data_IF_714791544058
#
_entry.id   IF_714791544058
#
_cell.length_a   1.000
_cell.length_b   1.000
_cell.length_c   1.000
_cell.angle_alpha   90.00
_cell.angle_beta   90.00
_cell.angle_gamma   90.00
#
_symmetry.space_group_name_H-M   'P 1'
#
loop_
_entity.id
_entity.type
_entity.pdbx_description
1 polymer ?
#
# COMPACT_ATOMS: atom_id res chain seq x y z
N UNK A 1 0.24 -2.57 12.79
CA UNK A 1 -1.66 -2.67 12.32
C UNK A 1 -1.71 -2.57 11.79
N UNK A 2 -0.88 -1.41 10.85
CA UNK A 2 -0.73 -0.25 9.50
C UNK A 2 -0.58 -1.80 8.44
N UNK A 3 -0.25 -2.65 8.46
CA UNK A 3 0.52 -2.95 7.27
C UNK A 3 -0.32 -3.52 6.10
N UNK A 4 0.23 -3.61 4.83
CA UNK A 4 -0.53 -4.02 3.77
C UNK A 4 -0.63 -5.30 3.91
N UNK A 5 -1.32 -5.89 3.21
CA UNK A 5 -1.72 -7.84 3.22
C UNK A 5 -0.62 -8.14 3.09
N UNK A 6 0.43 -7.91 1.44
CA UNK A 6 1.81 -8.49 1.14
C UNK A 6 2.64 -8.91 2.44
N UNK A 7 2.82 -7.68 3.20
CA UNK A 7 3.69 -7.58 4.48
C UNK A 7 3.13 -8.22 5.57
N UNK A 8 1.95 -8.70 5.41
CA UNK A 8 1.40 -9.63 6.57
C UNK A 8 1.22 -10.79 6.60
N UNK A 9 0.46 -11.22 5.44
CA UNK A 9 0.48 -13.13 4.65
C UNK A 9 1.73 -13.22 4.69
N UNK A 10 2.67 -12.91 3.97
CA UNK A 10 3.75 -13.42 3.68
C UNK A 10 4.53 -13.93 4.85
N UNK A 11 4.49 -13.42 5.67
CA UNK A 11 4.91 -13.85 7.26
C UNK A 11 4.29 -14.70 7.72
N UNK A 12 2.52 -14.84 7.91
CA UNK A 12 1.95 -15.71 8.14
C UNK A 12 2.24 -17.21 7.72
N UNK A 13 2.51 -17.32 6.21
CA UNK A 13 2.72 -18.27 5.76
C UNK A 13 4.08 -19.21 5.72
N UNK A 14 5.13 -18.32 6.53
CA UNK A 14 6.36 -18.85 6.86
C UNK A 14 6.45 -19.99 8.40
N UNK A 15 7.46 -20.31 8.83
CA UNK A 15 7.85 -20.97 9.79
C UNK A 15 7.69 -20.00 10.98
N UNK A 16 7.51 -18.50 11.53
CA UNK A 16 7.80 -17.61 12.34
C UNK A 16 6.52 -17.28 13.23
N UNK A 17 6.88 -16.78 14.46
CA UNK A 17 5.87 -17.10 15.01
C UNK A 17 5.34 -15.21 14.72
N UNK A 18 4.85 -14.77 14.11
CA UNK A 18 3.66 -13.82 13.62
C UNK A 18 3.18 -12.86 15.09
N UNK A 19 3.44 -11.61 15.62
CA UNK A 19 2.72 -11.22 16.30
C UNK A 19 2.33 -8.97 15.29
N UNK A 20 1.61 -9.16 15.39
CA UNK A 20 0.90 -7.92 15.13
C UNK A 20 1.09 -7.11 16.88
N UNK A 21 2.12 -5.58 16.36
CA UNK A 21 2.13 -4.83 17.52
C UNK A 21 0.92 -4.01 17.26
N UNK A 22 0.22 -3.90 18.47
CA UNK A 22 -0.73 -2.84 18.86
C UNK A 22 -0.74 -1.93 18.80
N UNK A 23 -1.69 -0.83 18.40
CA UNK A 23 -1.78 0.67 18.15
C UNK A 23 -1.60 1.31 19.56
N UNK A 24 -1.22 2.39 19.91
CA UNK A 24 -1.55 3.35 20.89
C UNK A 24 -3.25 4.02 21.12
N UNK A 25 -3.60 4.07 22.00
CA UNK A 25 -4.81 4.81 22.02
C UNK A 25 -5.51 6.12 20.87
N UNK A 26 -4.37 6.36 20.79
CA UNK A 26 -4.86 8.00 18.83
C UNK A 26 -4.55 6.78 17.94
N UNK A 27 -4.30 5.65 17.73
CA UNK A 27 -4.55 4.61 16.57
C UNK A 27 -2.96 4.78 15.59
N UNK A 28 -1.75 5.33 16.56
CA UNK A 28 -0.55 4.94 15.97
C UNK A 28 0.67 4.44 16.20
N UNK A 29 1.71 3.98 15.82
CA UNK A 29 2.09 3.00 16.36
C UNK A 29 2.78 2.70 17.80
N UNK A 30 3.02 1.87 18.70
CA UNK A 30 3.09 1.78 20.12
C UNK A 30 4.31 1.24 20.02
N UNK A 31 5.45 2.34 21.07
CA UNK A 31 6.77 2.14 21.31
C UNK A 31 6.72 0.82 22.01
N UNK A 32 6.05 0.80 23.32
CA UNK A 32 5.84 0.06 24.68
C UNK A 32 5.29 -1.19 23.98
N UNK A 33 4.62 -0.82 23.51
CA UNK A 33 3.46 -2.42 22.89
C UNK A 33 5.21 -3.06 21.61
N UNK A 34 5.87 -2.68 21.12
CA UNK A 34 7.07 -3.14 20.63
C UNK A 34 8.44 -3.78 21.53
N UNK A 35 8.59 -3.00 22.65
CA UNK A 35 9.05 -2.99 23.94
C UNK A 35 8.71 -4.27 24.83
N UNK A 36 7.62 -4.68 24.80
CA UNK A 36 6.39 -5.49 25.77
C UNK A 36 6.98 -6.52 24.56
N UNK A 37 6.84 -6.69 23.51
CA UNK A 37 6.80 -7.78 22.67
C UNK A 37 8.52 -8.29 22.50
N UNK A 38 9.28 -7.40 22.47
CA UNK A 38 10.94 -7.64 22.31
C UNK A 38 11.34 -8.37 24.40
N UNK A 39 10.75 -7.96 25.18
CA UNK A 39 10.89 -8.82 26.31
C UNK A 39 10.17 -10.22 26.59
N UNK A 40 8.94 -10.41 25.44
CA UNK A 40 8.14 -11.52 25.98
C UNK A 40 8.78 -12.79 24.92
N UNK A 41 9.66 -12.36 23.88
CA UNK A 41 10.79 -12.82 22.91
C UNK A 41 12.04 -12.61 22.77
N UNK A 42 12.60 -12.57 24.30
CA UNK A 42 14.00 -12.27 24.40
C UNK A 42 14.74 -13.10 23.84
N UNK A 43 14.36 -14.45 24.51
CA UNK A 43 15.06 -15.58 24.26
C UNK A 43 15.05 -15.79 22.49
N UNK A 44 14.48 -15.73 21.78
CA UNK A 44 14.45 -15.79 20.40
C UNK A 44 15.72 -15.50 19.95
N UNK A 45 16.50 -16.21 18.61
CA UNK A 45 17.93 -15.97 18.32
C UNK A 45 17.67 -14.90 17.21
N UNK A 46 16.28 -14.93 15.95
CA UNK A 46 16.12 -14.44 15.09
C UNK A 46 14.95 -13.40 16.12
N UNK A 47 14.77 -12.20 16.04
CA UNK A 47 14.08 -11.35 15.69
C UNK A 47 13.78 -9.95 14.42
N UNK A 48 12.14 -10.10 14.19
CA UNK A 48 12.49 -9.01 12.60
C UNK A 48 11.61 -8.20 13.17
N UNK A 49 11.66 -7.21 13.13
CA UNK A 49 10.38 -6.12 12.61
C UNK A 49 9.88 -5.53 11.39
N UNK A 50 9.08 -5.96 10.58
CA UNK A 50 8.44 -5.69 9.06
C UNK A 50 7.48 -5.08 9.28
N UNK A 51 7.68 -3.70 8.92
CA UNK A 51 6.50 -2.52 9.22
C UNK A 51 6.55 -1.70 7.94
N UNK A 52 5.36 -1.42 7.59
CA UNK A 52 5.09 0.02 6.46
C UNK A 52 5.70 1.45 7.11
N UNK A 53 6.56 1.77 6.03
CA UNK A 53 6.89 3.62 6.17
C UNK A 53 5.68 4.19 6.09
N UNK A 54 4.46 4.15 5.59
CA UNK A 54 3.60 4.61 5.79
C UNK A 54 2.19 3.64 5.37
N UNK A 55 1.03 4.20 6.21
CA UNK A 55 0.07 3.64 5.53
C UNK A 55 -0.81 3.58 4.11
N UNK A 56 -0.60 2.94 3.64
CA UNK A 56 -1.51 3.05 2.35
C UNK A 56 -3.31 3.37 2.17
N UNK A 57 -3.44 3.58 3.17
CA UNK A 57 -5.09 3.71 4.02
C UNK A 57 -5.21 5.22 4.06
N UNK A 58 -4.24 5.43 4.93
CA UNK A 58 -4.51 6.88 6.10
C UNK A 58 -3.25 7.78 5.77
N UNK A 59 -1.88 7.19 4.65
CA UNK A 59 -0.63 8.06 4.34
C UNK A 59 0.03 8.40 5.86
N UNK A 60 -0.35 7.94 6.95
CA UNK A 60 0.39 8.05 8.54
C UNK A 60 1.72 7.39 8.72
N UNK A 61 2.49 8.28 8.84
CA UNK A 61 4.09 7.65 8.74
C UNK A 61 4.36 6.84 9.88
N UNK A 62 4.99 5.84 9.74
CA UNK A 62 6.30 4.92 11.05
C UNK A 62 7.32 5.48 11.14
N UNK A 63 7.61 5.87 12.78
CA UNK A 63 9.07 6.21 13.21
C UNK A 63 9.83 4.79 12.87
N UNK A 64 10.19 4.38 11.64
CA UNK A 64 11.03 3.28 11.09
C UNK A 64 12.38 3.15 11.50
N UNK A 65 12.69 4.11 11.70
CA UNK A 65 14.46 4.85 12.31
C UNK A 65 14.07 4.29 13.69
N UNK A 66 13.36 4.67 14.08
CA UNK A 66 13.25 4.61 15.71
C UNK A 66 13.00 2.85 16.40
N UNK A 67 12.14 2.76 15.10
CA UNK A 67 12.13 1.20 15.61
C UNK A 67 12.96 0.49 15.10
N UNK A 68 14.41 0.77 14.13
CA UNK A 68 15.16 0.09 13.94
C UNK A 68 16.42 0.33 15.16
N UNK A 69 16.54 1.54 15.37
CA UNK A 69 17.32 1.52 16.83
C UNK A 69 16.51 0.55 18.03
N UNK A 70 15.53 0.54 18.56
CA UNK A 70 15.20 -0.29 19.24
C UNK A 70 15.45 -1.92 19.14
N UNK A 71 15.06 -2.31 17.74
CA UNK A 71 15.52 -3.67 17.22
C UNK A 71 16.99 -3.78 17.29
N UNK A 72 17.76 -2.90 17.27
CA UNK A 72 19.21 -3.35 16.90
C UNK A 72 19.31 -3.66 18.52
N UNK A 73 19.29 -2.65 19.62
CA UNK A 73 19.67 -2.66 20.96
C UNK A 73 18.81 -4.00 21.48
N UNK A 74 18.29 -4.89 20.57
CA UNK A 74 17.71 -6.03 21.33
C UNK A 74 18.04 -7.22 20.47
N UNK A 75 19.27 -7.02 19.53
CA UNK A 75 19.64 -7.80 18.74
C UNK A 75 18.70 -8.39 17.28
N UNK A 76 17.79 -7.49 17.30
CA UNK A 76 16.88 -7.67 16.23
C UNK A 76 17.10 -7.29 15.15
N UNK A 77 16.56 -7.33 13.90
CA UNK A 77 16.88 -6.45 12.33
C UNK A 77 15.39 -5.65 12.11
N UNK A 78 15.04 -5.04 11.44
CA UNK A 78 14.26 -3.75 10.99
C UNK A 78 14.09 -4.03 9.39
N UNK A 79 12.74 -4.07 8.84
CA UNK A 79 12.43 -4.51 7.00
C UNK A 79 11.77 -3.63 6.99
N UNK A 80 11.63 -2.53 6.56
CA UNK A 80 10.46 -1.49 5.69
C UNK A 80 10.13 -1.78 4.84
N UNK A 81 8.48 -1.50 4.46
CA UNK A 81 7.89 -1.51 3.35
C UNK A 81 7.63 0.16 2.76
N UNK A 82 8.05 0.40 2.21
CA UNK A 82 8.36 1.59 1.66
C UNK A 82 7.25 1.24 0.01
N UNK A 83 6.78 1.02 -0.11
CA UNK A 83 5.77 0.56 -1.14
C UNK A 83 4.64 1.54 -1.46
N UNK A 84 4.54 2.24 -0.54
CA UNK A 84 3.35 3.28 -0.19
C UNK A 84 3.93 4.52 -0.80
N UNK A 85 5.38 4.90 0.25
CA UNK A 85 5.63 6.31 0.44
C UNK A 85 7.01 6.52 -0.09
N UNK A 86 7.59 5.36 -1.16
CA UNK A 86 9.18 5.60 -1.80
C UNK A 86 9.24 6.42 -2.97
N UNK A 87 8.02 6.82 -3.62
CA UNK A 87 7.44 8.12 -4.36
C UNK A 87 7.43 9.76 -3.65
N UNK A 88 7.33 9.67 -2.63
CA UNK A 88 7.50 11.04 -2.28
C UNK A 88 8.23 11.03 -0.96
N UNK A 89 9.20 10.55 -0.59
CA UNK A 89 10.22 10.77 0.46
C UNK A 89 11.35 10.37 0.05
N UNK A 90 12.40 10.71 1.04
CA UNK A 90 13.58 10.49 0.83
C UNK A 90 13.74 8.99 1.83
N UNK A 91 14.80 7.98 0.88
CA UNK A 91 14.84 6.73 1.76
C UNK A 91 16.66 6.84 1.78
N UNK A 92 16.95 6.85 3.40
CA UNK A 92 18.30 6.17 3.73
C UNK A 92 18.31 5.11 4.65
N UNK A 93 19.02 3.97 3.95
CA UNK A 93 18.93 3.13 4.83
C UNK A 93 20.64 3.13 5.80
N UNK A 94 21.22 4.17 5.69
CA UNK A 94 22.62 4.26 6.48
C UNK A 94 22.55 5.77 7.15
N UNK A 95 21.44 5.96 8.24
CA UNK A 95 21.91 7.27 8.62
C UNK A 95 23.06 7.70 9.02
N UNK A 96 23.36 8.97 10.05
CA UNK A 96 24.68 8.87 10.70
C UNK A 96 24.97 7.80 11.89
N UNK A 97 23.74 7.93 12.33
CA UNK A 97 23.37 6.93 13.80
C UNK A 97 23.08 5.52 13.67
N UNK A 98 24.32 4.82 13.58
CA UNK A 98 24.31 3.32 12.83
C UNK A 98 23.11 2.49 13.44
N UNK A 99 22.39 2.87 14.70
CA UNK A 99 21.53 1.62 15.50
C UNK A 99 20.46 1.92 15.10
N UNK A 100 20.44 3.00 13.72
CA UNK A 100 18.94 3.22 13.15
C UNK A 100 19.00 2.81 11.78
N UNK A 101 20.09 2.29 11.18
CA UNK A 101 20.58 1.67 9.84
C UNK A 101 18.78 0.90 9.45
N UNK A 102 18.59 0.51 8.37
CA UNK A 102 17.80 -0.32 7.98
C UNK A 102 18.68 -1.56 7.26
N UNK A 103 17.77 -2.76 7.36
CA UNK A 103 18.53 -4.14 7.41
C UNK A 103 18.01 -4.76 5.71
N UNK A 104 16.45 -4.09 5.32
CA UNK A 104 15.86 -4.63 4.25
C UNK A 104 14.74 -3.28 3.99
N UNK A 105 14.32 -3.31 2.64
CA UNK A 105 13.76 -2.22 2.51
C UNK A 105 12.81 -2.56 0.89
N UNK A 106 11.75 -3.00 1.13
CA UNK A 106 11.01 -3.26 0.09
C UNK A 106 10.22 -2.40 -0.82
N UNK A 107 10.33 -1.78 -1.98
CA UNK A 107 9.34 -0.75 -2.24
C UNK A 107 8.83 -1.51 -4.22
N UNK A 108 7.84 -0.48 -4.92
CA UNK A 108 7.50 -0.90 -6.00
C UNK A 108 7.21 0.56 -6.66
N UNK A 109 8.18 0.94 -7.44
CA UNK A 109 8.97 1.71 -8.89
C UNK A 109 7.35 2.15 -9.33
N UNK A 110 6.53 0.83 -9.78
CA UNK A 110 5.50 1.02 -10.72
C UNK A 110 4.21 2.27 -9.98
N UNK A 111 4.37 2.45 -8.98
CA UNK A 111 3.66 3.69 -8.31
C UNK A 111 4.61 4.92 -8.51
N UNK A 112 5.61 4.91 -8.89
CA UNK A 112 6.26 6.14 -9.04
C UNK A 112 5.96 6.64 -10.13
N UNK A 113 5.54 8.24 -10.29
CA UNK A 113 5.98 8.89 -12.05
C UNK A 113 6.45 8.41 -12.65
N UNK A 114 5.86 7.89 -14.07
CA UNK A 114 6.48 7.14 -15.51
C UNK A 114 6.54 5.70 -15.04
N UNK A 115 5.97 5.11 -13.31
CA UNK A 115 7.00 4.07 -13.63
C UNK A 115 6.18 2.65 -13.42
N UNK A 116 4.72 2.41 -14.22
CA UNK A 116 3.76 1.68 -14.23
C UNK A 116 4.56 0.84 -15.31
N UNK A 117 4.82 -0.70 -15.39
CA UNK A 117 5.68 -1.65 -15.89
C UNK A 117 7.11 -1.85 -15.44
N UNK A 118 6.98 -0.98 -14.61
CA UNK A 118 8.72 -1.53 -13.87
C UNK A 118 8.78 -2.82 -12.49
N UNK A 119 10.07 -3.76 -12.91
CA UNK A 119 9.80 -4.32 -11.64
C UNK A 119 9.66 -3.56 -10.43
N UNK A 120 9.31 -4.79 -9.13
CA UNK A 120 9.34 -4.21 -7.77
C UNK A 120 11.19 -4.72 -7.35
N UNK A 121 11.72 -3.49 -6.15
CA UNK A 121 13.08 -3.54 -5.77
C UNK A 121 13.31 -4.08 -4.18
N UNK A 122 14.22 -4.40 -4.10
CA UNK A 122 14.83 -5.74 -2.77
C UNK A 122 15.78 -5.18 -2.34
N UNK A 123 16.19 -3.82 -1.48
CA UNK A 123 17.33 -3.89 -0.98
C UNK A 123 17.68 -4.28 0.50
N UNK A 124 18.91 -4.87 0.85
CA UNK A 124 18.92 -5.40 2.13
C UNK A 124 20.32 -5.88 2.31
N UNK A 125 20.72 -5.95 3.59
CA UNK A 125 22.17 -6.36 3.88
C UNK A 125 22.76 -7.53 3.49
N UNK A 126 23.56 -7.47 3.02
CA UNK A 126 24.36 -8.77 2.50
C UNK A 126 24.66 -10.06 3.79
N UNK A 127 24.67 -9.22 4.70
CA UNK A 127 24.65 -10.15 6.02
C UNK A 127 23.69 -10.87 6.33
N UNK A 128 22.58 -10.91 5.97
CA UNK A 128 21.18 -11.43 5.91
C UNK A 128 21.20 -12.65 5.17
N UNK A 129 22.00 -12.45 3.83
CA UNK A 129 21.47 -13.82 3.01
C UNK A 129 23.01 -14.86 3.33
N UNK A 130 22.49 -15.91 3.88
CA UNK A 130 23.46 -17.02 3.92
C UNK A 130 22.99 -18.57 2.90
N UNK A 131 21.97 -17.94 2.11
CA UNK A 131 21.48 -19.51 0.99
C UNK A 131 22.80 -19.67 0.18
N UNK A 132 23.09 -20.80 0.25
CA UNK A 132 23.79 -21.28 -0.95
C UNK A 132 23.17 -21.75 -2.60
N UNK A 133 22.09 -21.82 -2.12
CA UNK A 133 20.76 -22.05 -3.88
C UNK A 133 20.12 -21.04 -3.70
N UNK A 134 19.46 -20.43 -4.80
CA UNK A 134 18.59 -19.45 -4.94
C UNK A 134 17.41 -19.72 -4.95
N UNK A 135 16.94 -18.53 -4.60
CA UNK A 135 15.06 -19.08 -4.60
C UNK A 135 14.62 -19.57 -5.94
N UNK A 136 14.97 -18.64 -7.24
CA UNK A 136 14.45 -19.85 -8.41
C UNK A 136 15.71 -19.97 -9.25
N UNK A 137 16.37 -21.15 -8.92
CA UNK A 137 17.69 -21.94 -9.36
C UNK A 137 17.34 -22.07 -11.46
N UNK A 138 18.07 -21.88 -11.59
CA UNK A 138 17.47 -22.00 -13.55
C UNK A 138 19.01 -21.41 -14.25
N UNK A 139 18.55 -21.19 -15.49
CA UNK A 139 19.65 -20.36 -16.44
C UNK A 139 19.84 -19.00 -15.69
N UNK A 140 21.19 -18.83 -16.04
CA UNK A 140 21.25 -17.49 -15.40
C UNK A 140 21.88 -17.22 -14.10
N UNK A 141 21.59 -18.40 -13.36
CA UNK A 141 22.20 -18.49 -11.64
C UNK A 141 23.21 -19.84 -11.40
N UNK A 142 23.66 -20.28 -12.66
CA UNK A 142 25.27 -20.91 -12.63
C UNK A 142 26.25 -20.65 -13.14
N UNK A 143 27.00 -20.56 -13.08
CA UNK A 143 28.59 -20.49 -13.88
C UNK A 143 28.81 -21.74 -14.45
N UNK A 144 27.89 -23.42 -13.69
CA UNK A 144 28.69 -24.88 -14.34
C UNK A 144 27.85 -25.81 -14.17
N UNK A 145 27.50 -26.46 -15.14
CA UNK A 145 26.28 -27.81 -14.69
C UNK A 145 27.06 -28.66 -15.72
N UNK A 146 27.39 -30.30 -14.90
CA UNK A 146 27.61 -31.24 -15.79
C UNK A 146 26.35 -32.63 -15.96
N UNK A 147 26.69 -33.36 -17.30
CA UNK A 147 25.53 -34.23 -17.68
C UNK A 147 25.53 -35.31 -16.14
N UNK A 148 26.13 -35.18 -15.53
CA UNK A 148 26.54 -35.87 -14.31
C UNK A 148 25.89 -35.86 -13.23
N UNK A 149 24.79 -34.65 -12.79
CA UNK A 149 24.48 -33.90 -11.44
C UNK A 149 24.83 -32.48 -11.22
N UNK A 150 25.97 -32.82 -11.21
CA UNK A 150 27.19 -31.73 -10.37
C UNK A 150 27.35 -30.23 -11.18
N UNK A 151 26.48 -29.07 -10.57
CA UNK A 151 26.66 -27.73 -10.63
C UNK A 151 26.96 -26.80 -9.68
N UNK A 152 27.83 -25.42 -9.90
CA UNK A 152 27.97 -24.72 -9.34
C UNK A 152 27.26 -23.45 -9.99
N UNK A 153 26.59 -22.98 -8.42
CA UNK A 153 26.26 -21.73 -8.40
C UNK A 153 27.17 -20.16 -8.57
N UNK A 154 26.69 -19.35 -9.07
CA UNK A 154 26.90 -17.93 -9.02
C UNK A 154 27.64 -17.28 -7.99
N UNK A 155 28.70 -16.60 -7.69
CA UNK A 155 29.19 -16.41 -6.36
C UNK A 155 28.56 -14.82 -5.82
N UNK A 156 28.64 -13.77 -7.00
CA UNK A 156 27.50 -13.01 -6.72
C UNK A 156 26.20 -12.95 -6.46
N UNK A 157 25.58 -12.71 -5.43
CA UNK A 157 23.75 -12.79 -4.85
C UNK A 157 22.90 -12.16 -5.67
N UNK A 158 23.10 -11.06 -6.10
CA UNK A 158 22.41 -10.24 -7.13
C UNK A 158 22.15 -10.83 -8.43
N UNK A 159 23.47 -11.13 -8.81
CA UNK A 159 23.22 -12.41 -10.27
C UNK A 159 22.54 -14.04 -10.01
N UNK A 160 22.76 -14.70 -9.12
CA UNK A 160 22.71 -15.33 -8.67
C UNK A 160 21.04 -15.79 -8.26
N UNK A 161 20.20 -14.63 -7.71
CA UNK A 161 18.84 -14.71 -7.67
C UNK A 161 17.88 -14.16 -8.77
N UNK A 162 18.93 -13.26 -9.37
CA UNK A 162 18.47 -13.14 -11.21
C UNK A 162 18.22 -14.09 -12.07
N UNK A 163 17.51 -15.29 -11.80
CA UNK A 163 17.04 -16.30 -12.70
C UNK A 163 16.15 -15.83 -13.83
N UNK A 164 16.66 -16.31 -15.20
CA UNK A 164 16.53 -16.57 -16.26
C UNK A 164 16.75 -15.12 -16.95
N UNK A 165 15.72 -14.95 -18.42
CA UNK A 165 16.57 -13.35 -18.93
C UNK A 165 16.40 -12.17 -18.18
N UNK A 166 16.71 -11.56 -17.33
CA UNK A 166 16.32 -9.95 -16.56
C UNK A 166 15.40 -8.87 -17.59
N UNK A 167 14.83 -8.59 -16.64
CA UNK A 167 13.37 -7.84 -17.45
C UNK A 167 14.39 -6.45 -17.61
N UNK A 168 14.99 -6.32 -18.89
CA UNK A 168 15.96 -5.20 -19.11
C UNK A 168 15.04 -3.97 -19.09
N UNK A 169 13.70 -3.91 -19.68
CA UNK A 169 13.05 -3.03 -20.10
C UNK A 169 12.62 -2.02 -18.70
N UNK A 170 12.15 -3.00 -17.65
CA UNK A 170 11.18 -3.10 -16.66
C UNK A 170 12.77 -2.06 -15.59
N UNK A 171 13.50 -2.99 -15.69
CA UNK A 171 14.63 -2.33 -14.69
C UNK A 171 14.80 -0.74 -15.01
N UNK A 172 15.40 -0.37 -16.31
CA UNK A 172 15.04 0.66 -17.30
C UNK A 172 14.22 1.84 -16.23
N UNK A 173 12.88 1.21 -17.08
CA UNK A 173 12.37 1.96 -16.33
C UNK A 173 11.86 2.84 -14.74
N UNK A 174 12.09 1.42 -13.65
CA UNK A 174 12.35 1.68 -12.21
C UNK A 174 13.20 2.79 -12.44
N UNK A 175 14.54 2.70 -12.84
CA UNK A 175 15.62 3.87 -12.46
C UNK A 175 15.29 5.04 -13.37
N UNK A 176 14.34 5.57 -14.41
CA UNK A 176 14.02 6.59 -14.72
C UNK A 176 13.34 7.20 -13.50
N UNK A 177 11.96 6.49 -13.49
CA UNK A 177 10.84 6.67 -12.50
C UNK A 177 11.79 7.42 -11.13
N UNK A 178 12.88 6.95 -10.41
CA UNK A 178 13.88 6.87 -9.47
C UNK A 178 14.29 8.77 -9.94
N UNK A 179 14.90 8.30 -11.25
CA UNK A 179 15.49 9.99 -11.42
C UNK A 179 14.87 11.26 -11.64
N UNK A 180 13.66 10.70 -11.98
CA UNK A 180 12.98 11.71 -12.15
C UNK A 180 11.68 12.04 -10.96
N UNK A 181 11.93 11.40 -9.70
CA UNK A 181 11.47 11.57 -8.56
C UNK A 181 12.76 12.77 -7.92
N UNK A 182 13.85 12.32 -8.36
CA UNK A 182 15.23 12.95 -7.44
C UNK A 182 15.14 14.16 -8.33
N UNK A 183 14.49 14.82 -9.59
CA UNK A 183 15.02 15.87 -10.26
C UNK A 183 13.67 16.43 -9.85
N UNK A 184 12.16 16.09 -9.81
CA UNK A 184 11.70 17.08 -9.10
C UNK A 184 11.98 17.60 -7.66
N UNK A 185 12.58 16.85 -7.20
CA UNK A 185 13.04 17.18 -5.58
C UNK A 185 11.85 17.02 -4.43
N UNK A 186 12.34 15.91 -3.70
CA UNK A 186 12.04 15.52 -2.87
C UNK A 186 11.06 16.55 -1.71
N UNK A 187 11.91 17.69 -1.37
CA UNK A 187 11.80 18.72 -0.28
C UNK A 187 10.01 19.46 -0.91
N UNK A 188 10.69 19.49 -2.25
CA UNK A 188 9.65 20.51 -3.22
C UNK A 188 8.32 19.46 -3.39
N UNK A 189 8.55 18.15 -3.15
CA UNK A 189 7.30 17.48 -3.64
C UNK A 189 6.39 17.70 -2.02
N UNK A 190 7.34 17.32 -1.22
CA UNK A 190 6.62 17.10 0.45
C UNK A 190 5.93 18.49 0.88
N UNK A 191 6.65 20.03 0.14
CA UNK A 191 6.01 21.18 0.73
C UNK A 191 4.92 21.26 -0.40
N UNK A 192 4.71 20.66 -1.64
CA UNK A 192 3.93 20.99 -2.25
C UNK A 192 2.17 19.48 -2.01
N UNK A 193 2.55 18.82 -1.21
CA UNK A 193 2.02 18.10 -0.83
C UNK A 193 0.97 18.20 0.93
N UNK A 194 1.92 18.73 1.54
CA UNK A 194 1.11 19.44 2.99
C UNK A 194 0.73 20.27 2.51
N UNK A 195 0.67 21.43 1.41
CA UNK A 195 -0.22 22.89 0.76
C UNK A 195 -1.87 21.75 0.28
N UNK A 196 -1.46 20.68 -0.75
CA UNK A 196 -2.87 20.69 -1.01
C UNK A 196 -3.57 19.65 0.10
N UNK A 197 -2.88 19.03 0.98
CA UNK A 197 -3.49 18.32 2.40
C UNK A 197 -4.18 19.07 2.97
N UNK A 198 -3.43 20.60 3.75
CA UNK A 198 -4.18 21.36 4.27
C UNK A 198 -5.07 22.17 3.81
N UNK A 199 -5.36 22.21 2.42
CA UNK A 199 -6.24 22.41 2.13
C UNK A 199 -7.77 21.62 2.13
N UNK A 200 -7.57 20.32 1.55
CA UNK A 200 -8.20 19.18 2.15
C UNK A 200 -8.67 19.13 3.13
N UNK A 201 -8.28 19.28 4.44
CA UNK A 201 -8.76 19.21 5.44
C UNK A 201 -9.68 20.04 5.79
N UNK A 202 -9.56 21.24 5.63
CA UNK A 202 -9.83 23.12 5.75
C UNK A 202 -11.07 22.47 4.99
N UNK A 203 -11.17 21.93 3.62
CA UNK A 203 -12.60 21.88 2.89
C UNK A 203 -13.22 20.79 3.60
N UNK A 204 -12.98 19.44 3.67
CA UNK A 204 -13.86 18.63 4.61
C UNK A 204 -14.24 18.28 5.54
N UNK A 205 -13.33 19.10 6.52
CA UNK A 205 -13.96 19.17 7.99
C UNK A 205 -15.44 19.88 8.08
N UNK A 206 -15.55 20.43 7.50
CA UNK A 206 -16.83 21.42 7.77
C UNK A 206 -18.02 20.95 7.00
N UNK A 207 -17.86 19.47 6.61
CA UNK A 207 -18.62 18.72 6.24
C UNK A 207 -19.72 17.63 6.91
N UNK A 208 -20.74 17.92 7.50
CA UNK A 208 -21.41 16.56 8.58
C UNK A 208 -21.22 15.16 7.93
N UNK A 209 -21.47 14.90 6.72
CA UNK A 209 -21.90 13.81 5.98
C UNK A 209 -20.19 13.49 5.37
N UNK A 210 -19.10 13.89 5.66
CA UNK A 210 -18.12 13.24 5.01
C UNK A 210 -16.89 13.07 5.92
N UNK A 211 -16.67 11.39 6.54
CA UNK A 211 -15.88 11.18 7.74
C UNK A 211 -14.23 10.85 6.90
N UNK A 212 -13.71 11.57 7.07
CA UNK A 212 -12.41 11.12 6.88
C UNK A 212 -11.53 10.08 8.51
N UNK A 213 -11.25 9.17 7.55
CA UNK A 213 -10.21 8.20 8.43
C UNK A 213 -9.15 8.48 8.80
N UNK A 214 -8.90 8.89 10.60
CA UNK A 214 -8.21 9.12 11.20
C UNK A 214 -7.65 10.71 11.20
N UNK A 215 -8.83 11.38 10.79
CA UNK A 215 -8.75 12.56 11.01
C UNK A 215 -8.06 13.54 11.57
N UNK A 216 -7.30 12.92 12.67
CA UNK A 216 -7.00 13.45 13.93
C UNK A 216 -5.64 14.35 13.38
N UNK A 217 -4.93 12.94 12.48
CA UNK A 217 -3.72 13.35 12.18
C UNK A 217 -3.36 13.48 10.67
N UNK A 218 -3.51 15.30 10.43
CA UNK A 218 -3.34 15.24 9.29
C UNK A 218 -2.03 15.36 8.59
N UNK A 219 -0.61 15.29 9.73
CA UNK A 219 0.64 15.53 9.16
C UNK A 219 0.90 13.93 8.18
N UNK A 220 0.39 14.05 7.30
CA UNK A 220 0.75 12.24 6.25
C UNK A 220 1.54 12.86 4.57
N UNK A 221 1.47 11.46 4.37
CA UNK A 221 1.40 11.65 2.76
C UNK A 221 0.03 11.56 1.80
N UNK A 222 -0.22 12.15 0.99
CA UNK A 222 -1.44 12.74 0.37
C UNK A 222 -2.46 11.04 -0.13
N UNK A 223 -2.60 10.36 1.08
CA UNK A 223 -3.63 9.18 1.06
C UNK A 223 -4.66 9.78 1.87
N UNK A 224 -5.71 9.50 1.28
CA UNK A 224 -6.72 10.37 2.20
C UNK A 224 -7.91 9.29 2.06
N UNK A 225 -8.92 8.27 3.04
CA UNK A 225 -9.69 7.10 2.49
C UNK A 225 -10.35 8.06 3.47
N UNK A 226 -12.16 8.28 3.18
CA UNK A 226 -13.26 8.59 3.55
C UNK A 226 -14.55 7.48 3.24
N UNK A 227 -15.45 8.27 4.36
CA UNK A 227 -16.43 7.73 3.90
C UNK A 227 -17.61 8.77 4.22
N UNK A 228 -18.70 8.55 3.06
CA UNK A 228 -19.70 9.48 2.84
C UNK A 228 -20.97 8.57 3.16
N UNK A 229 -21.93 9.31 4.34
CA UNK A 229 -23.13 9.20 5.16
C UNK A 229 -24.35 8.18 3.92
N UNK A 230 -24.62 6.95 3.82
CA UNK A 230 -25.56 6.76 3.50
C UNK A 230 -25.32 6.05 1.77
N UNK A 231 -23.61 5.94 1.46
CA UNK A 231 -23.70 5.69 0.47
C UNK A 231 -22.47 4.59 0.59
N UNK A 232 -22.55 3.35 -0.08
CA UNK A 232 -21.27 2.44 -0.11
C UNK A 232 -20.62 2.88 -0.54
N UNK A 233 -19.21 2.64 -0.67
CA UNK A 233 -17.97 2.87 -0.81
C UNK A 233 -18.04 2.34 -2.25
N UNK A 234 -18.31 1.44 -2.86
CA UNK A 234 -18.20 1.40 -4.17
C UNK A 234 -19.39 2.20 -5.08
N UNK A 235 -20.10 1.79 -4.26
CA UNK A 235 -21.51 3.14 -5.30
C UNK A 235 -20.56 5.00 -5.20
N UNK A 236 -20.29 4.77 -4.36
CA UNK A 236 -19.50 6.40 -3.94
C UNK A 236 -18.21 6.45 -5.32
N UNK A 237 -18.09 5.40 -5.52
CA UNK A 237 -16.48 5.51 -6.69
C UNK A 237 -17.06 5.32 -7.49
N UNK A 238 -17.92 4.66 -7.69
CA UNK A 238 -18.99 4.50 -9.26
C UNK A 238 -19.52 6.00 -9.56
N UNK A 239 -20.23 6.68 -8.84
CA UNK A 239 -20.79 7.72 -8.86
C UNK A 239 -19.46 8.98 -9.34
N UNK A 240 -18.61 9.05 -8.60
CA UNK A 240 -17.01 9.88 -8.90
C UNK A 240 -16.83 10.02 -9.90
N UNK A 241 -16.78 8.80 -10.52
CA UNK A 241 -16.61 8.40 -12.20
C UNK A 241 -17.63 8.73 -13.15
N UNK A 242 -18.78 8.56 -13.04
CA UNK A 242 -20.04 8.57 -13.37
C UNK A 242 -20.34 10.09 -14.11
N UNK A 243 -20.17 10.86 -12.93
CA UNK A 243 -20.70 12.09 -13.04
C UNK A 243 -19.30 13.26 -12.83
N UNK A 244 -18.01 12.74 -12.66
CA UNK A 244 -17.22 13.64 -12.54
C UNK A 244 -15.92 13.10 -12.92
N UNK A 245 -15.90 12.49 -13.89
CA UNK A 245 -14.86 11.97 -14.47
C UNK A 245 -13.99 11.54 -13.01
N UNK A 246 -13.20 11.35 -11.94
CA UNK A 246 -12.86 11.13 -11.04
C UNK A 246 -12.53 9.74 -10.71
N UNK A 247 -11.65 8.84 -11.31
CA UNK A 247 -11.26 8.04 -10.33
C UNK A 247 -10.44 7.97 -9.10
N UNK A 248 -11.18 7.05 -8.70
CA UNK A 248 -10.88 6.89 -7.46
C UNK A 248 -10.91 5.12 -6.93
N UNK A 249 -10.24 5.05 -5.50
CA UNK A 249 -10.62 3.30 -5.45
C UNK A 249 -11.28 3.04 -3.96
N UNK A 250 -12.56 2.17 -4.23
CA UNK A 250 -13.38 2.15 -2.93
C UNK A 250 -13.07 0.21 -2.45
N UNK A 251 -12.95 0.33 -1.50
CA UNK A 251 -12.81 -1.25 -0.29
C UNK A 251 -11.71 -0.81 0.55
N UNK A 252 -11.16 -1.99 1.27
CA UNK A 252 -10.53 -1.91 2.15
C UNK A 252 -8.79 -1.74 2.00
N UNK A 253 -8.37 -1.47 0.50
CA UNK A 253 -7.41 -0.91 -0.06
C UNK A 253 -6.31 -1.86 -0.06
N UNK A 254 -6.76 -3.29 0.20
CA UNK A 254 -5.49 -4.56 0.57
C UNK A 254 -4.72 -4.60 2.33
N UNK A 255 -5.50 -3.52 2.94
CA UNK A 255 -5.04 -3.38 4.71
C UNK A 255 -6.18 -4.09 5.67
N UNK A 256 -6.94 -4.82 5.36
CA UNK A 256 -8.16 -5.14 5.99
C UNK A 256 -7.70 -5.34 7.78
N UNK A 257 -6.47 -5.97 8.30
CA UNK A 257 -6.39 -5.78 9.64
C UNK A 257 -6.61 -4.23 9.89
N UNK A 258 -5.51 -3.72 9.36
CA UNK A 258 -5.54 -1.90 9.85
C UNK A 258 -7.33 -1.35 9.55
N UNK A 259 -8.19 -1.84 8.48
CA UNK A 259 -9.57 -1.87 8.67
C UNK A 259 -10.11 -2.03 10.05
N UNK A 260 -10.03 -2.97 10.35
CA UNK A 260 -11.13 -3.99 11.69
C UNK A 260 -10.36 -2.40 12.81
N UNK A 261 -9.30 -1.96 13.32
CA UNK A 261 -8.74 -0.69 13.71
C UNK A 261 -9.55 0.47 13.45
N UNK A 262 -9.54 1.24 12.11
CA UNK A 262 -10.15 2.08 11.46
C UNK A 262 -12.06 2.27 11.90
N UNK A 263 -12.57 0.86 11.41
CA UNK A 263 -14.03 0.61 11.33
C UNK A 263 -14.52 0.12 13.05
N UNK A 264 -13.61 -0.07 13.76
CA UNK A 264 -13.59 -0.53 15.14
C UNK A 264 -14.80 -1.86 14.84
N UNK A 265 -14.11 -2.79 14.12
CA UNK A 265 -14.93 -4.15 13.96
C UNK A 265 -14.39 -4.97 14.76
N UNK A 266 -14.80 -5.96 15.80
CA UNK A 266 -14.63 -6.58 16.49
C UNK A 266 -14.80 -7.85 15.98
N UNK A 267 -14.03 -8.64 16.86
CA UNK A 267 -13.90 -10.31 16.33
C UNK A 267 -15.74 -10.74 15.35
N UNK A 268 -16.61 -10.49 16.87
CA UNK A 268 -18.11 -11.58 16.10
C UNK A 268 -18.87 -10.82 14.54
N UNK A 269 -18.12 -9.43 15.02
CA UNK A 269 -18.69 -8.54 13.24
C UNK A 269 -18.04 -9.32 12.35
N UNK A 270 -16.43 -9.62 12.64
CA UNK A 270 -15.43 -9.77 11.35
C UNK A 270 -16.16 -11.07 11.43
N UNK A 271 -16.65 -11.91 12.04
CA UNK A 271 -16.70 -13.55 11.51
C UNK A 271 -18.36 -13.61 10.88
N UNK A 272 -19.42 -12.80 11.16
CA UNK A 272 -20.70 -12.73 10.72
C UNK A 272 -20.53 -11.51 9.15
N UNK A 273 -19.31 -10.91 8.74
CA UNK A 273 -19.20 -10.40 7.49
C UNK A 273 -18.34 -11.04 6.79
N UNK A 274 -17.47 -12.41 7.22
CA UNK A 274 -16.74 -13.62 6.84
C UNK A 274 -17.54 -14.42 6.10
N UNK A 275 -18.89 -14.89 7.03
CA UNK A 275 -19.72 -15.40 6.46
C UNK A 275 -20.43 -15.23 5.18
N UNK A 276 -21.09 -14.24 5.46
CA UNK A 276 -21.84 -13.50 4.46
C UNK A 276 -20.69 -13.17 3.39
N UNK A 277 -19.86 -12.82 2.93
CA UNK A 277 -18.90 -13.26 1.78
C UNK A 277 -18.49 -14.35 1.23
N UNK A 278 -18.12 -15.13 2.27
CA UNK A 278 -18.27 -16.49 1.71
C UNK A 278 -19.75 -17.06 1.36
N UNK A 279 -20.89 -16.29 1.21
CA UNK A 279 -22.06 -17.15 0.71
C UNK A 279 -22.17 -16.08 -0.42
N UNK A 280 -20.75 -15.06 -1.02
CA UNK A 280 -21.05 -14.44 -2.11
C UNK A 280 -21.39 -13.04 -2.05
N UNK A 281 -22.22 -12.45 -0.77
CA UNK A 281 -22.59 -11.31 -0.47
C UNK A 281 -21.25 -10.16 -0.57
N UNK A 282 -20.48 -9.80 -1.37
CA UNK A 282 -19.54 -9.24 -1.03
C UNK A 282 -19.62 -7.69 -0.78
N UNK A 283 -20.61 -7.09 -1.33
CA UNK A 283 -21.17 -5.93 -0.67
C UNK A 283 -20.93 -5.22 0.58
N UNK A 284 -21.37 -7.06 1.42
CA UNK A 284 -21.05 -6.63 2.67
C UNK A 284 -19.50 -6.96 3.20
N UNK A 285 -18.49 -6.21 2.34
CA UNK A 285 -17.06 -6.17 2.78
C UNK A 285 -17.34 -4.92 3.29
N UNK A 286 -16.38 -4.53 4.51
CA UNK A 286 -15.98 -2.63 5.29
C UNK A 286 -14.91 -2.57 4.14
N UNK A 287 -15.12 -0.66 3.75
CA UNK A 287 -13.93 -0.11 3.19
C UNK A 287 -15.15 1.11 3.18
N UNK A 288 -13.67 2.24 2.67
CA UNK A 288 -13.88 3.47 2.03
C UNK A 288 -13.66 3.99 0.88
N UNK A 289 -13.88 5.16 0.34
CA UNK A 289 -13.79 5.43 -0.48
C UNK A 289 -12.09 6.49 -0.45
N UNK A 290 -11.26 6.12 -1.26
CA UNK A 290 -9.79 6.79 -1.24
C UNK A 290 -9.16 7.21 -2.22
N UNK A 291 -9.17 8.18 -1.94
CA UNK A 291 -8.41 9.42 -2.75
C UNK A 291 -6.89 9.86 -2.57
N UNK A 292 -6.09 9.62 -3.90
CA UNK A 292 -4.54 9.44 -3.73
C UNK A 292 -3.87 10.88 -4.40
N UNK A 293 -3.70 12.04 -3.69
CA UNK A 293 -3.10 13.12 -3.92
C UNK A 293 -1.73 12.81 -4.71
N UNK A 294 -1.26 13.20 -5.55
CA UNK A 294 0.04 13.50 -6.09
C UNK A 294 0.29 15.21 -6.04
N UNK A 295 1.74 15.35 -5.98
CA UNK A 295 2.55 16.95 -5.86
C UNK A 295 2.44 17.59 -7.04
N UNK A 296 1.97 16.97 -8.21
CA UNK A 296 1.82 17.37 -9.72
C UNK A 296 0.29 18.09 -9.40
N UNK A 297 -0.65 17.28 -8.50
CA UNK A 297 -1.80 18.05 -8.41
C UNK A 297 -2.02 19.94 -8.96
N UNK A 298 -3.17 20.61 -9.71
CA UNK A 298 -2.93 21.73 -9.39
C UNK A 298 -3.72 21.82 -8.20
N UNK A 299 -3.83 23.65 -8.00
CA UNK A 299 -5.05 23.84 -6.64
C UNK A 299 -6.65 23.56 -7.79
N UNK A 300 -6.61 23.72 -8.65
CA UNK A 300 -7.64 23.69 -9.49
C UNK A 300 -8.08 22.44 -9.39
N UNK A 301 -7.55 21.25 -9.81
CA UNK A 301 -7.80 20.02 -9.33
C UNK A 301 -8.11 19.26 -8.55
N UNK A 302 -7.43 20.15 -7.46
CA UNK A 302 -7.85 19.91 -5.74
C UNK A 302 -8.94 20.54 -5.43
N UNK A 303 -9.75 21.72 -5.82
CA UNK A 303 -10.43 22.17 -5.50
C UNK A 303 -11.42 21.74 -6.22
N UNK A 304 -11.16 20.71 -7.77
CA UNK A 304 -12.88 20.34 -8.09
C UNK A 304 -12.95 19.09 -7.40
N UNK A 305 -11.57 18.46 -6.86
CA UNK A 305 -12.27 16.84 -6.04
C UNK A 305 -12.82 17.27 -4.96
N UNK A 306 -12.50 18.10 -4.51
CA UNK A 306 -13.42 18.89 -2.89
C UNK A 306 -14.49 19.03 -3.33
N UNK A 307 -15.12 20.21 -4.07
CA UNK A 307 -16.00 20.45 -4.49
C UNK A 307 -17.18 19.49 -4.99
N UNK A 308 -16.66 17.99 -5.93
CA UNK A 308 -17.17 17.05 -6.48
C UNK A 308 -17.58 15.93 -4.87
N UNK A 309 -16.02 15.60 -3.91
CA UNK A 309 -16.65 14.83 -2.89
C UNK A 309 -17.64 15.75 -1.98
N UNK A 310 -18.10 16.77 -1.95
CA UNK A 310 -19.15 17.96 -1.18
C UNK A 310 -20.57 17.28 -1.51
N UNK A 311 -20.56 17.67 -3.26
CA UNK A 311 -21.70 17.42 -4.28
C UNK A 311 -22.23 15.90 -3.90
N UNK A 312 -21.06 15.04 -3.68
CA UNK A 312 -21.81 13.80 -3.78
C UNK A 312 -22.21 13.04 -2.27
N UNK A 313 -22.10 14.19 -0.91
CA UNK A 313 -22.12 14.21 -0.02
C UNK A 313 -23.76 14.70 0.27
N UNK A 314 -23.80 15.88 -0.41
CA UNK A 314 -25.21 16.29 -0.71
C UNK A 314 -26.25 15.54 -0.94
N UNK A 315 -26.37 15.03 -2.23
CA UNK A 315 -27.33 14.09 -2.87
C UNK A 315 -26.53 12.57 -2.99
N UNK A 316 -26.08 12.23 -1.72
CA UNK A 316 -25.86 11.04 -1.78
C UNK A 316 -27.20 10.09 -1.83
N UNK A 317 -27.97 10.64 -0.93
CA UNK A 317 -29.34 9.80 -1.06
C UNK A 317 -30.42 10.24 -2.63
N UNK A 318 -30.45 11.14 -2.96
CA UNK A 318 -30.66 10.99 -4.27
C UNK A 318 -30.29 10.50 -5.09
N UNK A 319 -28.75 10.41 -5.45
CA UNK A 319 -27.68 9.63 -6.83
C UNK A 319 -27.91 8.52 -6.67
N UNK A 320 -27.91 7.69 -4.86
CA UNK A 320 -27.84 6.49 -4.82
C UNK A 320 -29.32 5.55 -5.59
N UNK A 321 -30.37 6.76 -6.24
CA UNK A 321 -31.71 5.69 -6.27
C UNK A 321 -31.71 5.74 -8.23
N UNK A 322 -30.64 6.03 -8.64
CA UNK A 322 -29.84 5.96 -9.71
C UNK A 322 -29.37 4.69 -10.25
N UNK A 323 -28.71 4.13 -9.29
CA UNK A 323 -27.87 3.14 -9.22
C UNK A 323 -28.72 1.71 -8.81
N UNK A 324 -28.34 0.55 -9.63
CA UNK A 324 -28.87 -0.79 -9.52
C UNK A 324 -27.69 -1.60 -8.83
N UNK A 325 -27.61 -2.41 -7.65
CA UNK A 325 -27.02 -3.51 -7.17
C UNK A 325 -27.09 -4.74 -8.18
N UNK A 326 -26.00 -5.18 -9.14
CA UNK A 326 -26.21 -6.58 -9.61
C UNK A 326 -24.95 -7.12 -9.74
N UNK A 327 -25.02 -8.59 -9.48
CA UNK A 327 -23.83 -9.43 -8.94
C UNK A 327 -22.70 -8.56 -8.59
N UNK A 328 -23.08 -7.57 -7.68
CA UNK A 328 -21.83 -7.25 -6.85
C UNK A 328 -20.96 -6.10 -7.32
N UNK A 329 -21.82 -5.63 -8.38
CA UNK A 329 -21.38 -4.43 -9.06
C UNK A 329 -22.26 -3.35 -9.19
N UNK A 330 -22.43 -2.00 -9.16
CA UNK A 330 -23.27 -1.14 -9.06
C UNK A 330 -23.01 -0.25 -10.58
N UNK A 331 -24.49 -0.42 -10.94
CA UNK A 331 -24.98 -0.12 -12.25
C UNK A 331 -25.97 0.94 -12.73
N UNK A 332 -25.71 2.00 -13.32
CA UNK A 332 -26.60 3.05 -13.51
C UNK A 332 -27.85 2.99 -14.13
N UNK A 333 -28.78 3.11 -13.75
CA UNK A 333 -30.32 2.48 -14.59
C UNK A 333 -30.67 3.09 -15.75
N UNK A 334 -30.31 3.81 -16.48
CA UNK A 334 -29.35 4.36 -18.10
C UNK A 334 -28.91 3.24 -18.89
N UNK A 335 -27.80 3.06 -18.20
CA UNK A 335 -26.89 1.76 -18.58
C UNK A 335 -27.32 0.64 -19.48
N UNK A 336 -27.51 0.35 -20.81
CA UNK A 336 -27.73 -0.68 -21.66
C UNK A 336 -26.81 -1.91 -21.12
N UNK A 337 -26.99 -2.80 -20.47
CA UNK A 337 -26.38 -4.32 -20.57
C UNK A 337 -26.06 -4.11 -21.86
N UNK A 338 -24.57 -3.92 -22.07
CA UNK A 338 -23.50 -4.54 -23.47
C UNK A 338 -23.03 -5.29 -23.13
N UNK A 339 -24.07 -6.73 -23.34
CA UNK A 339 -23.16 -8.29 -23.76
C UNK A 339 -21.95 -7.51 -24.10
N UNK A 340 -21.31 -7.82 -23.56
CA UNK A 340 -19.23 -7.22 -23.46
C UNK A 340 -18.97 -7.48 -25.13
N UNK A 341 -18.25 -5.65 -24.93
CA UNK A 341 -17.63 -5.59 -26.14
C UNK A 341 -17.43 -6.75 -26.84
N UNK A 342 -17.34 -7.22 -27.96
CA UNK A 342 -17.23 -8.35 -28.42
C UNK A 342 -15.73 -8.25 -28.27
N UNK A 343 -14.60 -8.90 -28.24
CA UNK A 343 -13.48 -8.93 -28.39
C UNK A 343 -13.14 -8.61 -30.01
N UNK A 344 -13.06 -7.77 -30.69
CA UNK A 344 -13.64 -7.75 -32.56
C UNK A 344 -11.87 -8.76 -32.98
N UNK A 345 -12.67 -9.54 -33.58
CA UNK A 345 -11.57 -10.70 -33.66
C UNK A 345 -10.51 -9.59 -34.76
N UNK A 346 -11.02 -8.95 -35.48
CA UNK A 346 -10.29 -7.99 -36.73
C UNK A 346 -9.52 -6.94 -35.95
N UNK A 347 -9.31 -7.04 -34.45
CA UNK A 347 -7.94 -6.32 -33.74
C UNK A 347 -6.59 -7.15 -33.89
N UNK A 348 -7.24 -8.11 -34.43
CA UNK A 348 -5.98 -8.92 -34.46
C UNK A 348 -5.61 -9.63 -35.69
N UNK A 349 -6.68 -9.09 -36.35
CA UNK A 349 -5.84 -9.79 -38.26
C UNK A 349 -4.77 -8.73 -38.21
N UNK A 350 -4.04 -9.42 -38.52
CA UNK A 350 -2.68 -8.37 -39.05
C UNK A 350 -2.43 -8.69 -40.66
#
# INVERSE_FOLDING_TARGET
>A
HMEHHSNQTSWLETIATVEVIPSNENGLFCMENLYRLLEKYKKRDVKIASITSCSNVTGIKTPYHEIAKVMHQHDGFCFVDFACSAPYIAIDMHPEDAERCLDAIFMSPHKFLGGPGSSGVLVFNKKLYKNLVPDCPGGGTVDWTTPWGTHKFIENIEEREDGGTPGFLQVIRASLAIKLKEKMGVDNMMAREDELLTYFFERMKAHPNISVLAHEHTHRLGVLSLNIDGLHHDLAVRILNDRFGIQSRGGCSCAGTYGHYLLQIDQKRSSEILEKVSCGFTEMKPGWVRVSIHPTTSNQEMEYVCDCLIALADHALEWKKEYLLEKGHYRHVSEKISEGIPLNDQWFEV
#
